data_IF_202035827496
#
_entry.id   IF_202035827496
#
_cell.length_a   1.000
_cell.length_b   1.000
_cell.length_c   1.000
_cell.angle_alpha   90.00
_cell.angle_beta   90.00
_cell.angle_gamma   90.00
#
_symmetry.space_group_name_H-M   'P 1'
#
loop_
_entity.id
_entity.type
_entity.pdbx_description
1 polymer ?
#
# COMPACT_ATOMS: atom_id res chain seq x y z
N UNK A 1 -1.19 18.40 13.33
CA UNK A 1 -2.43 17.74 13.00
C UNK A 1 -2.89 16.85 14.23
N UNK A 2 -4.00 16.26 14.40
CA UNK A 2 -4.50 15.27 15.56
C UNK A 2 -5.16 14.29 14.55
N UNK A 3 -5.45 13.00 15.08
CA UNK A 3 -6.31 12.24 14.68
C UNK A 3 -7.23 11.77 16.05
N UNK A 4 -8.23 12.31 16.55
CA UNK A 4 -8.54 12.42 18.00
C UNK A 4 -7.42 12.47 19.45
N UNK A 5 -7.15 11.57 19.61
CA UNK A 5 -5.92 11.87 20.45
C UNK A 5 -4.53 11.54 20.32
N UNK A 6 -4.37 11.14 18.75
CA UNK A 6 -3.07 10.76 18.30
C UNK A 6 -2.66 12.09 17.89
N UNK A 7 -0.75 12.18 18.12
CA UNK A 7 -0.71 12.92 17.39
C UNK A 7 -0.57 12.41 15.99
N UNK A 8 -0.29 13.68 15.02
CA UNK A 8 -0.30 13.27 13.37
C UNK A 8 0.75 14.27 12.37
N UNK A 9 1.78 13.49 11.63
CA UNK A 9 1.70 14.79 10.72
C UNK A 9 1.36 14.65 9.39
N UNK A 10 0.84 16.19 8.71
CA UNK A 10 0.24 16.05 7.49
C UNK A 10 1.12 16.71 6.85
N UNK A 11 1.66 16.14 5.66
CA UNK A 11 2.48 16.83 4.35
C UNK A 11 1.56 17.28 3.11
N UNK A 12 1.27 18.50 3.04
CA UNK A 12 0.87 19.13 1.70
C UNK A 12 1.67 19.30 0.74
N UNK A 13 3.17 19.80 0.97
CA UNK A 13 3.88 19.72 -0.02
C UNK A 13 4.20 18.91 -0.65
N UNK A 14 4.83 18.55 -2.29
CA UNK A 14 4.71 17.82 -3.10
C UNK A 14 5.90 17.24 -3.65
N UNK A 15 7.11 18.20 -2.74
CA UNK A 15 8.62 17.20 -3.10
C UNK A 15 8.65 16.38 -1.78
N UNK A 16 7.80 17.01 -0.78
CA UNK A 16 8.31 16.25 0.37
C UNK A 16 7.35 15.06 0.35
N UNK A 17 6.27 15.33 -0.46
CA UNK A 17 4.88 13.63 -0.64
C UNK A 17 6.25 12.49 -1.63
N UNK A 18 6.28 13.66 -2.70
CA UNK A 18 7.63 12.44 -3.57
C UNK A 18 8.46 11.76 -2.61
N UNK A 19 9.01 12.53 -1.53
CA UNK A 19 10.30 12.23 -1.10
C UNK A 19 9.66 10.72 -0.03
N UNK A 20 8.66 11.38 0.56
CA UNK A 20 7.94 9.77 1.55
C UNK A 20 7.59 8.76 0.77
N UNK A 21 6.64 9.38 -0.58
CA UNK A 21 5.65 8.27 -1.17
C UNK A 21 6.96 7.09 -2.39
N UNK A 22 7.85 7.73 -2.89
CA UNK A 22 8.24 7.66 -3.99
C UNK A 22 10.03 7.34 -3.58
N UNK A 23 10.93 7.85 -3.19
CA UNK A 23 12.28 7.79 -2.96
C UNK A 23 12.86 7.13 -1.43
N UNK A 24 11.80 6.98 -0.10
CA UNK A 24 11.86 7.10 0.99
C UNK A 24 10.88 5.68 1.07
N UNK A 25 10.44 5.33 0.26
CA UNK A 25 8.73 4.31 0.64
C UNK A 25 9.50 3.09 1.75
N UNK A 26 10.15 2.61 1.42
CA UNK A 26 10.64 1.45 2.29
C UNK A 26 10.79 2.02 3.63
N UNK A 27 10.75 3.15 3.88
CA UNK A 27 10.83 3.28 5.48
C UNK A 27 9.37 3.46 5.87
N UNK A 28 8.28 3.63 5.10
CA UNK A 28 6.98 4.09 4.69
C UNK A 28 5.89 3.08 4.64
N UNK A 29 6.06 1.38 4.60
CA UNK A 29 6.06 0.86 3.99
C UNK A 29 4.10 0.44 4.55
N UNK A 30 4.07 0.62 5.86
CA UNK A 30 2.86 0.47 7.25
C UNK A 30 2.21 1.33 6.99
N UNK A 31 0.73 0.78 6.90
CA UNK A 31 -0.72 2.20 6.86
C UNK A 31 -1.27 1.85 8.36
N UNK A 32 -1.36 3.00 8.35
CA UNK A 32 -2.56 3.45 9.50
C UNK A 32 -3.97 2.15 9.59
N UNK A 33 -3.37 1.95 11.02
CA UNK A 33 -4.20 0.13 11.63
C UNK A 33 -5.66 0.52 12.00
N UNK A 34 -6.48 -0.28 10.79
CA UNK A 34 -8.06 -0.06 11.09
C UNK A 34 -8.87 -0.97 12.08
N UNK A 35 -9.14 -1.03 13.27
CA UNK A 35 -8.74 -1.53 14.19
C UNK A 35 -10.16 -2.36 14.29
N UNK A 36 -11.16 -2.17 13.09
CA UNK A 36 -12.39 -2.93 12.90
C UNK A 36 -12.03 -4.11 11.45
N UNK A 37 -11.18 -3.82 10.98
CA UNK A 37 -10.75 -4.70 9.55
C UNK A 37 -11.18 -6.20 10.73
N UNK A 38 -11.87 -7.36 9.92
CA UNK A 38 -11.84 -8.52 9.88
C UNK A 38 -10.90 -9.26 9.15
N UNK A 39 -11.06 -10.59 9.07
CA UNK A 39 -10.82 -11.59 7.87
C UNK A 39 -11.89 -11.84 6.82
N UNK A 40 -11.46 -11.34 5.59
CA UNK A 40 -9.97 -12.00 5.12
C UNK A 40 -9.51 -10.22 4.85
N UNK A 41 -10.02 -8.83 5.18
CA UNK A 41 -9.44 -7.89 4.99
C UNK A 41 -8.48 -7.53 5.60
N UNK A 42 -8.05 -8.13 7.25
CA UNK A 42 -7.00 -8.22 7.42
C UNK A 42 -5.99 -8.70 7.15
N UNK A 43 -5.80 -9.42 6.17
CA UNK A 43 -4.72 -10.45 5.39
C UNK A 43 -4.97 -9.97 4.06
N UNK A 44 -5.60 -8.75 3.76
CA UNK A 44 -4.73 -7.70 2.66
C UNK A 44 -3.42 -7.20 2.42
N UNK A 45 -3.29 -6.80 1.36
CA UNK A 45 -1.86 -6.29 0.47
C UNK A 45 -1.82 -5.22 1.73
N UNK A 46 -2.90 -3.90 1.91
CA UNK A 46 -2.39 -2.82 2.41
C UNK A 46 -2.12 -3.14 3.62
N UNK A 47 -3.08 -3.81 4.48
CA UNK A 47 -3.49 -4.00 5.77
C UNK A 47 -1.76 -4.97 6.28
N UNK A 48 -1.01 -5.54 5.65
CA UNK A 48 0.18 -6.26 6.24
C UNK A 48 1.21 -5.34 6.36
N UNK A 49 2.06 -6.09 7.36
CA UNK A 49 3.29 -5.09 7.65
C UNK A 49 4.19 -5.66 7.64
N UNK A 50 5.40 -4.55 7.42
CA UNK A 50 6.55 -5.29 7.27
C UNK A 50 6.98 -6.47 6.28
N UNK A 51 7.82 -7.49 6.80
CA UNK A 51 8.36 -8.81 6.00
C UNK A 51 7.04 -9.68 4.86
N UNK A 52 5.85 -9.45 6.15
CA UNK A 52 4.63 -10.22 5.40
C UNK A 52 4.06 -9.28 4.25
N UNK A 53 4.20 -7.94 4.51
CA UNK A 53 3.79 -6.92 3.48
C UNK A 53 4.93 -7.64 2.47
N UNK A 54 6.24 -7.26 2.78
CA UNK A 54 7.12 -7.25 1.20
C UNK A 54 7.07 -8.73 0.75
N UNK A 55 6.33 -9.75 1.19
CA UNK A 55 6.60 -10.88 0.97
C UNK A 55 5.14 -11.32 -0.38
N UNK A 56 3.86 -10.68 0.83
CA UNK A 56 2.91 -11.00 -0.40
C UNK A 56 2.84 -9.94 -1.72
N UNK A 57 3.57 -8.73 -1.45
CA UNK A 57 3.80 -7.53 -2.37
C UNK A 57 4.51 -8.32 -3.91
N UNK A 58 5.42 -8.77 -3.24
CA UNK A 58 6.67 -9.41 -4.28
C UNK A 58 6.11 -10.67 -5.01
N UNK A 59 4.85 -11.84 -4.48
CA UNK A 59 4.01 -12.43 -5.19
C UNK A 59 3.50 -12.13 -5.97
N UNK A 60 2.36 -10.63 -5.57
CA UNK A 60 1.21 -10.42 -6.18
C UNK A 60 1.94 -9.72 -7.41
N UNK A 61 3.20 -8.78 -7.00
CA UNK A 61 3.24 -7.55 -8.26
C UNK A 61 3.51 -8.44 -9.72
N UNK A 62 3.98 -9.55 -10.16
CA UNK A 62 4.27 -10.04 -11.26
C UNK A 62 2.92 -10.25 -11.93
N UNK A 63 1.42 -10.49 -11.26
CA UNK A 63 -0.08 -10.48 -11.71
C UNK A 63 -0.30 -9.26 -12.32
N UNK A 64 -0.02 -8.04 -12.05
CA UNK A 64 -0.12 -6.70 -12.53
C UNK A 64 0.96 -6.00 -13.47
N UNK A 65 1.63 -7.26 -14.23
CA UNK A 65 2.62 -6.71 -15.38
C UNK A 65 1.77 -6.38 -16.60
N UNK A 66 2.34 -5.46 -17.47
CA UNK A 66 1.69 -4.66 -18.50
C UNK A 66 1.07 -5.83 -19.21
N UNK A 67 1.61 -7.15 -19.50
CA UNK A 67 1.47 -8.43 -20.59
C UNK A 67 0.38 -8.43 -20.05
N UNK A 68 0.26 -9.05 -18.73
CA UNK A 68 -0.92 -9.76 -17.65
C UNK A 68 -2.48 -8.85 -17.73
N UNK A 69 -1.69 -7.78 -17.49
CA UNK A 69 -3.05 -6.31 -18.24
C UNK A 69 -3.81 -6.59 -19.73
N UNK A 70 -2.82 -6.69 -20.49
CA UNK A 70 -3.09 -6.67 -21.75
C UNK A 70 -3.83 -7.82 -22.33
N UNK A 71 -3.52 -9.01 -21.41
CA UNK A 71 -3.88 -10.17 -21.73
C UNK A 71 -5.55 -10.48 -21.08
N UNK A 72 -5.98 -9.17 -19.95
CA UNK A 72 -6.64 -9.22 -19.27
C UNK A 72 -7.68 -8.98 -20.15
N UNK A 73 -7.40 -7.55 -20.38
CA UNK A 73 -8.34 -6.90 -21.85
C UNK A 73 -8.45 -7.32 -22.75
N UNK A 74 -7.75 -8.52 -23.36
CA UNK A 74 -8.18 -8.72 -24.71
C UNK A 74 -9.26 -10.24 -24.33
N UNK A 75 -9.33 -10.56 -23.09
CA UNK A 75 -10.24 -11.60 -22.21
C UNK A 75 -11.80 -11.34 -21.86
N UNK A 76 -11.97 -9.84 -21.90
CA UNK A 76 -13.11 -8.94 -21.80
C UNK A 76 -13.96 -8.19 -22.89
N UNK A 77 -13.02 -8.17 -23.73
CA UNK A 77 -13.99 -7.87 -25.24
C UNK A 77 -14.09 -9.02 -25.87
#
# INVERSE_FOLDING_TARGET
YYLGRRPVVVIADPDMLRQVMVKDFSNFTNRIKFHFATKPTTDSLHMLRNEQWKRVRRILTPSFSAAKMKEVRLRSG
#
